data_IF_186826221259
#
_entry.id   IF_186826221259
#
_cell.length_a   1.000
_cell.length_b   1.000
_cell.length_c   1.000
_cell.angle_alpha   90.00
_cell.angle_beta   90.00
_cell.angle_gamma   90.00
#
_symmetry.space_group_name_H-M   'P 1'
#
loop_
_entity.id
_entity.type
_entity.pdbx_description
1 polymer ?
#
# COMPACT_ATOMS: atom_id res chain seq x y z
N UNK A 1 28.14 26.44 -22.53
CA UNK A 1 26.70 26.25 -21.78
C UNK A 1 26.61 24.78 -21.24
N UNK A 2 27.46 24.18 -20.08
CA UNK A 2 27.48 23.09 -19.54
C UNK A 2 26.36 22.49 -19.31
N UNK A 3 26.56 21.05 -19.74
CA UNK A 3 25.02 20.06 -19.31
C UNK A 3 25.43 19.64 -18.12
N UNK A 4 24.88 19.69 -17.34
CA UNK A 4 24.96 19.32 -16.24
C UNK A 4 24.64 17.89 -15.93
N UNK A 5 25.04 17.20 -16.35
CA UNK A 5 25.24 15.55 -16.43
C UNK A 5 24.51 15.02 -15.01
N UNK A 6 23.40 15.60 -14.40
CA UNK A 6 23.08 14.89 -13.07
C UNK A 6 23.19 12.79 -13.30
N UNK A 7 23.68 12.77 -11.95
CA UNK A 7 23.81 11.21 -11.86
C UNK A 7 22.44 10.23 -12.42
N UNK A 8 22.09 9.13 -13.45
CA UNK A 8 21.06 8.34 -12.91
C UNK A 8 20.58 8.44 -11.62
N UNK A 9 19.14 8.93 -11.38
CA UNK A 9 18.66 8.69 -10.34
C UNK A 9 19.00 7.27 -10.14
N UNK A 10 19.12 6.74 -9.02
CA UNK A 10 18.49 4.93 -8.35
C UNK A 10 17.20 5.13 -7.97
N UNK A 11 16.54 4.64 -8.99
CA UNK A 11 14.50 4.42 -8.81
C UNK A 11 14.25 2.59 -8.12
N UNK A 12 13.95 3.07 -7.16
CA UNK A 12 13.22 1.89 -6.48
C UNK A 12 12.81 0.31 -7.58
N UNK A 13 13.96 -0.57 -7.71
CA UNK A 13 13.70 -2.01 -8.36
C UNK A 13 12.34 -2.71 -8.09
N UNK A 14 12.07 -3.50 -8.60
CA UNK A 14 10.80 -4.69 -9.07
C UNK A 14 11.47 -5.64 -8.69
N UNK A 15 12.35 -5.74 -7.67
CA UNK A 15 12.55 -7.51 -7.52
C UNK A 15 11.88 -8.41 -6.52
N UNK A 16 10.91 -7.39 -5.66
CA UNK A 16 9.91 -7.58 -4.80
C UNK A 16 8.93 -8.67 -5.10
N UNK A 17 8.81 -8.25 -6.54
CA UNK A 17 7.53 -8.51 -7.13
C UNK A 17 7.47 -10.53 -7.21
N UNK A 18 8.97 -11.05 -7.16
CA UNK A 18 9.30 -12.32 -7.42
C UNK A 18 8.29 -13.14 -5.69
N UNK A 19 8.76 -12.53 -5.21
CA UNK A 19 8.39 -13.03 -3.96
C UNK A 19 6.77 -12.86 -3.45
N UNK A 20 6.10 -12.12 -3.80
CA UNK A 20 4.59 -12.17 -4.05
C UNK A 20 3.90 -12.91 -4.04
N UNK A 21 4.22 -13.95 -4.31
CA UNK A 21 3.27 -15.59 -4.58
C UNK A 21 3.93 -16.42 -3.65
N UNK A 22 5.51 -16.54 -3.17
CA UNK A 22 5.86 -17.19 -2.04
C UNK A 22 6.00 -16.79 -0.89
N UNK A 23 7.32 -15.58 -0.42
CA UNK A 23 7.91 -15.38 0.54
C UNK A 23 6.98 -13.59 0.82
N UNK A 24 5.77 -13.52 1.08
CA UNK A 24 5.47 -12.06 1.10
C UNK A 24 6.15 -11.77 2.36
N UNK A 25 6.37 -11.84 2.95
CA UNK A 25 7.20 -10.97 4.20
C UNK A 25 8.74 -10.50 3.23
N UNK A 26 8.99 -11.36 3.05
CA UNK A 26 10.30 -10.50 1.82
C UNK A 26 9.80 -9.50 0.99
N UNK A 27 8.69 -9.60 0.37
CA UNK A 27 8.44 -9.02 -1.28
C UNK A 27 8.10 -7.01 -0.07
N UNK A 28 7.07 -7.51 1.52
CA UNK A 28 7.03 -6.18 2.00
C UNK A 28 8.21 -5.30 2.12
N UNK A 29 8.82 -6.38 3.11
CA UNK A 29 10.36 -5.62 3.38
C UNK A 29 11.13 -4.90 2.22
N UNK A 30 11.04 -5.81 1.24
CA UNK A 30 11.86 -4.90 0.09
C UNK A 30 11.24 -3.90 -0.63
N UNK A 31 10.08 -3.84 -0.56
CA UNK A 31 8.68 -2.73 -0.60
C UNK A 31 8.95 -1.30 -0.37
N UNK A 32 8.46 -1.68 1.36
CA UNK A 32 9.35 -1.08 2.16
C UNK A 32 10.34 -0.23 2.53
N UNK A 33 11.49 -1.02 2.44
CA UNK A 33 12.66 -0.44 2.07
C UNK A 33 13.45 0.18 0.92
N UNK A 34 12.65 0.21 -0.22
CA UNK A 34 12.71 0.80 -1.42
C UNK A 34 11.95 2.13 -1.38
N UNK A 35 10.83 1.95 -1.19
CA UNK A 35 10.15 3.06 -1.32
C UNK A 35 10.24 4.03 0.04
N UNK A 36 10.40 3.89 0.93
CA UNK A 36 10.45 4.38 2.62
C UNK A 36 11.77 4.81 2.74
N UNK A 37 12.03 6.32 3.07
CA UNK A 37 13.31 6.64 3.18
C UNK A 37 13.88 6.15 4.98
N UNK A 38 15.19 6.06 5.21
CA UNK A 38 14.77 5.88 6.47
C UNK A 38 15.35 6.23 7.10
N UNK A 39 14.69 7.06 8.09
CA UNK A 39 14.52 8.24 9.38
C UNK A 39 15.87 7.47 9.83
N UNK A 40 17.22 8.27 10.38
CA UNK A 40 18.01 8.25 10.97
C UNK A 40 18.28 7.50 12.19
N UNK A 41 18.86 7.00 12.19
CA UNK A 41 19.13 5.67 13.49
C UNK A 41 18.30 5.88 14.37
N UNK A 42 16.90 5.51 14.76
CA UNK A 42 16.75 5.21 16.35
C UNK A 42 17.10 4.22 17.21
N UNK A 43 17.83 4.41 18.31
CA UNK A 43 17.97 3.01 18.83
C UNK A 43 17.61 1.71 18.96
N UNK A 44 18.33 0.73 19.62
CA UNK A 44 17.33 -0.60 19.59
C UNK A 44 16.44 -0.95 20.44
N UNK A 45 15.16 -1.28 19.85
CA UNK A 45 14.00 -1.51 21.27
C UNK A 45 14.54 -2.90 22.03
N UNK A 46 14.36 -2.38 23.67
CA UNK A 46 14.40 -3.61 24.33
C UNK A 46 13.77 -5.27 24.25
N UNK A 47 13.96 -6.45 24.56
CA UNK A 47 13.05 -6.99 24.08
C UNK A 47 12.18 -7.26 24.74
N UNK A 48 10.99 -7.12 23.72
CA UNK A 48 9.53 -7.18 24.54
C UNK A 48 9.13 -8.66 24.81
N UNK A 49 8.03 -9.00 25.77
CA UNK A 49 7.61 -9.99 25.47
C UNK A 49 6.77 -10.30 24.35
N UNK A 50 6.48 -11.90 24.54
CA UNK A 50 5.75 -12.19 23.47
C UNK A 50 4.46 -11.69 22.57
N UNK A 51 4.98 -11.01 21.57
CA UNK A 51 3.98 -9.67 21.08
C UNK A 51 2.58 -11.21 20.76
N UNK A 52 1.43 -10.84 20.93
CA UNK A 52 0.15 -11.55 20.14
C UNK A 52 -0.34 -10.78 19.24
N UNK A 53 0.14 -10.26 18.47
CA UNK A 53 0.08 -10.14 17.35
C UNK A 53 0.51 -10.88 16.12
N UNK A 54 -0.01 -10.98 15.12
CA UNK A 54 0.54 -11.89 14.02
C UNK A 54 2.02 -11.73 13.45
N UNK A 55 2.99 -12.31 12.68
CA UNK A 55 3.83 -11.90 12.11
C UNK A 55 4.02 -11.11 11.30
N UNK A 56 2.79 -11.11 10.01
CA UNK A 56 2.88 -9.75 8.92
C UNK A 56 2.80 -8.46 9.69
N UNK A 57 1.99 -8.29 11.27
CA UNK A 57 1.76 -7.03 11.59
C UNK A 57 3.48 -5.94 12.44
N UNK A 58 4.08 -7.26 13.35
CA UNK A 58 5.25 -7.72 13.86
C UNK A 58 6.29 -7.05 12.93
N UNK A 59 6.40 -7.73 11.76
CA UNK A 59 7.23 -7.20 10.85
C UNK A 59 6.74 -5.73 9.78
N UNK A 60 6.13 -5.33 9.75
CA UNK A 60 5.94 -4.13 9.42
C UNK A 60 6.05 -3.14 10.35
N UNK A 61 5.76 -2.91 11.66
CA UNK A 61 5.98 -2.53 13.09
C UNK A 61 7.75 -2.33 12.97
N UNK A 62 8.47 -3.56 12.83
CA UNK A 62 9.78 -3.59 12.29
C UNK A 62 10.37 -2.27 11.78
N UNK A 63 10.04 -2.04 10.60
CA UNK A 63 10.52 -1.41 9.33
C UNK A 63 9.95 0.00 9.67
N UNK A 64 8.47 0.28 10.30
CA UNK A 64 7.96 1.03 10.46
C UNK A 64 8.95 2.23 12.18
N UNK A 65 10.04 1.39 12.63
CA UNK A 65 10.88 1.93 13.52
C UNK A 65 11.71 2.83 12.80
N UNK A 66 12.33 2.40 11.64
CA UNK A 66 13.03 3.14 10.92
C UNK A 66 12.60 4.05 9.60
N UNK A 67 11.03 3.72 9.44
CA UNK A 67 10.47 4.04 7.94
C UNK A 67 9.25 4.53 8.58
N UNK A 68 9.02 5.53 9.26
CA UNK A 68 7.22 5.96 9.88
C UNK A 68 6.51 5.85 8.44
N UNK A 69 6.84 6.60 7.72
CA UNK A 69 5.50 5.88 6.32
C UNK A 69 5.19 5.21 5.77
N UNK A 70 5.54 4.40 6.41
CA UNK A 70 5.20 2.66 6.44
C UNK A 70 3.96 2.34 6.71
N UNK A 71 3.70 3.07 7.84
CA UNK A 71 2.48 3.19 8.54
C UNK A 71 1.47 4.20 8.13
N UNK A 72 1.44 4.06 7.09
CA UNK A 72 0.78 4.78 5.92
C UNK A 72 0.66 7.01 6.53
N UNK A 73 0.15 7.32 5.12
CA UNK A 73 -0.22 8.96 5.39
C UNK A 73 -1.66 9.06 5.25
N UNK A 74 -2.24 8.45 4.07
CA UNK A 74 -3.85 8.77 3.73
C UNK A 74 -4.35 7.98 4.81
N UNK A 75 -4.51 6.41 4.93
CA UNK A 75 -4.91 5.54 5.74
C UNK A 75 -3.76 5.36 6.47
N UNK A 76 -4.05 4.66 7.69
CA UNK A 76 -3.23 4.54 8.92
C UNK A 76 -3.25 3.17 9.01
N UNK A 77 -2.15 2.28 9.54
CA UNK A 77 -2.42 1.21 10.38
C UNK A 77 -1.34 2.15 11.70
N UNK A 78 -2.53 1.47 12.72
CA UNK A 78 -2.44 2.02 13.81
C UNK A 78 -1.07 1.32 14.79
N UNK A 79 0.40 2.38 15.71
CA UNK A 79 0.94 1.87 16.25
C UNK A 79 0.87 0.75 17.63
N UNK A 80 1.40 -0.04 17.97
CA UNK A 80 1.00 -0.83 18.52
C UNK A 80 0.60 -0.41 20.11
N UNK A 81 1.23 0.52 20.42
CA UNK A 81 -0.03 1.09 22.08
C UNK A 81 -1.24 1.70 21.36
N UNK A 82 -1.48 1.57 20.15
CA UNK A 82 -2.75 2.12 19.71
C UNK A 82 -3.41 1.55 19.10
N UNK A 83 -3.30 -0.11 19.09
CA UNK A 83 -3.91 -1.34 19.17
C UNK A 83 -4.98 -1.37 20.38
N UNK A 84 -6.82 -1.35 20.36
CA UNK A 84 -7.79 -1.41 20.74
C UNK A 84 -8.42 -2.61 20.05
N UNK A 85 -9.43 -3.27 20.79
CA UNK A 85 -10.62 -4.12 20.27
C UNK A 85 -11.51 -3.51 19.84
N UNK A 86 -12.52 -3.78 19.54
CA UNK A 86 -14.02 -3.37 19.22
C UNK A 86 -14.58 -3.37 20.54
N UNK A 87 -15.78 -2.67 20.94
CA UNK A 87 -16.84 -2.56 21.60
C UNK A 87 -17.24 -3.94 22.28
N UNK A 88 -17.21 -5.17 21.11
CA UNK A 88 -17.25 -6.36 21.60
C UNK A 88 -16.36 -7.21 22.21
N UNK A 89 -15.09 -6.56 22.14
CA UNK A 89 -14.07 -7.52 22.06
C UNK A 89 -13.61 -8.69 21.39
N UNK A 90 -14.29 -8.72 19.71
CA UNK A 90 -14.30 -9.44 19.47
C UNK A 90 -13.06 -9.27 17.81
N UNK A 91 -12.98 -8.21 18.00
CA UNK A 91 -12.23 -7.56 16.89
C UNK A 91 -10.92 -6.53 17.36
N UNK A 92 -9.94 -6.81 17.06
CA UNK A 92 -8.52 -6.17 17.03
C UNK A 92 -8.55 -5.31 16.13
N UNK A 93 -8.65 -4.04 16.01
CA UNK A 93 -8.56 -2.83 15.04
C UNK A 93 -7.41 -2.40 15.25
N UNK A 94 -6.44 -2.66 13.94
CA UNK A 94 -5.55 -2.22 13.61
C UNK A 94 -5.23 -1.32 12.25
N UNK A 95 -5.88 -1.23 11.58
CA UNK A 95 -6.34 0.13 10.51
C UNK A 95 -7.02 1.08 10.64
N UNK A 96 -7.03 2.15 9.94
CA UNK A 96 -8.44 3.64 9.84
C UNK A 96 -8.06 4.16 8.51
N UNK A 97 -9.25 4.64 8.35
CA UNK A 97 -9.00 5.33 7.01
C UNK A 97 -8.80 6.88 7.69
N UNK A 98 -8.11 8.47 7.04
CA UNK A 98 -7.76 9.32 7.84
C UNK A 98 -8.84 10.44 8.15
N UNK A 99 -10.48 9.66 7.64
CA UNK A 99 -11.42 10.89 7.85
C UNK A 99 -12.23 9.61 8.70
N UNK A 100 -11.74 8.76 9.48
CA UNK A 100 -12.75 7.97 9.77
C UNK A 100 -14.14 6.98 9.17
N UNK A 101 -13.92 6.85 8.07
CA UNK A 101 -15.17 6.34 7.17
C UNK A 101 -15.15 5.01 7.61
N UNK A 102 -14.20 4.09 7.41
CA UNK A 102 -13.99 2.24 8.12
C UNK A 102 -12.86 2.31 8.52
N UNK A 103 -13.16 1.29 8.82
CA UNK A 103 -11.19 0.51 9.80
C UNK A 103 -11.08 -0.76 8.88
N UNK A 104 -10.03 -1.32 9.51
CA UNK A 104 -9.36 -2.81 9.21
C UNK A 104 -9.16 -3.50 10.59
N UNK A 105 -9.69 -4.19 10.97
CA UNK A 105 -9.62 -5.28 11.77
C UNK A 105 -9.31 -7.07 11.66
N UNK A 106 -8.80 -7.37 12.84
CA UNK A 106 -8.52 -8.98 12.47
C UNK A 106 -9.60 -9.60 13.72
N UNK A 107 -9.70 -10.50 13.73
CA UNK A 107 -10.71 -11.29 14.76
C UNK A 107 -9.76 -11.27 15.76
N UNK A 108 -9.61 -11.68 17.10
CA UNK A 108 -9.52 -11.39 18.52
C UNK A 108 -10.34 -12.69 19.00
N UNK A 109 -8.68 -13.54 19.21
CA UNK A 109 -8.83 -14.53 19.86
C UNK A 109 -7.69 -15.55 21.07
N UNK A 110 -8.45 -15.79 21.99
CA UNK A 110 -7.47 -15.74 23.56
C UNK A 110 -6.17 -17.11 22.79
N UNK A 111 -6.67 -17.94 21.97
CA UNK A 111 -5.38 -19.08 21.75
C UNK A 111 -4.63 -18.59 20.93
N UNK A 112 -4.55 -17.08 20.71
CA UNK A 112 -3.53 -16.65 19.89
C UNK A 112 -3.64 -16.30 18.31
N UNK A 113 -2.90 -15.38 17.71
CA UNK A 113 -3.49 -14.92 16.82
C UNK A 113 -2.86 -16.48 15.23
N UNK A 114 -3.76 -16.35 14.22
CA UNK A 114 -3.55 -17.35 13.39
C UNK A 114 -2.78 -16.85 12.51
N UNK A 115 -1.53 -17.95 11.81
CA UNK A 115 -0.30 -17.46 10.87
C UNK A 115 -0.62 -16.58 9.83
N UNK A 116 -1.44 -16.50 9.45
CA UNK A 116 -1.97 -15.41 8.04
C UNK A 116 -3.64 -14.84 8.20
N UNK A 117 -4.17 -14.30 9.03
CA UNK A 117 -5.43 -13.90 9.21
C UNK A 117 -6.12 -13.26 8.36
N UNK A 118 -6.90 -13.78 8.58
CA UNK A 118 -8.23 -12.90 7.01
C UNK A 118 -8.38 -11.25 7.36
N UNK A 119 -8.11 -10.57 7.28
CA UNK A 119 -8.70 -8.92 7.42
C UNK A 119 -9.84 -8.59 6.88
N UNK A 120 -10.74 -8.06 7.61
CA UNK A 120 -11.80 -7.29 7.81
C UNK A 120 -11.50 -5.94 7.71
N UNK A 121 -12.80 -5.21 6.58
CA UNK A 121 -13.50 -4.07 6.29
C UNK A 121 -14.64 -3.70 7.04
N UNK A 122 -14.58 -2.77 7.58
CA UNK A 122 -15.63 -2.62 8.00
C UNK A 122 -16.56 -0.69 8.07
N UNK A 123 -17.34 -0.23 7.63
CA UNK A 123 -17.79 0.68 7.78
C UNK A 123 -18.60 0.85 9.06
N UNK A 124 -19.08 2.20 9.51
CA UNK A 124 -19.60 2.32 10.57
C UNK A 124 -20.93 1.95 10.82
N UNK A 125 -21.15 1.28 11.49
CA UNK A 125 -22.65 0.58 11.41
C UNK A 125 -22.90 -0.30 11.08
N UNK A 126 -21.89 -0.78 9.97
CA UNK A 126 -21.75 -2.01 8.90
C UNK A 126 -21.19 -3.36 9.05
N UNK A 127 -21.74 -4.58 8.59
CA UNK A 127 -21.25 -5.66 8.73
C UNK A 127 -19.91 -6.00 8.21
N UNK A 128 -19.14 -6.50 8.75
CA UNK A 128 -17.78 -6.71 8.76
C UNK A 128 -17.45 -7.54 6.86
N UNK A 129 -17.16 -6.98 6.27
CA UNK A 129 -16.64 -7.50 5.04
C UNK A 129 -15.26 -7.90 4.91
N UNK A 130 -14.84 -9.18 4.71
CA UNK A 130 -13.42 -9.74 4.10
C UNK A 130 -13.20 -8.76 3.40
N UNK A 131 -11.48 -8.48 3.27
CA UNK A 131 -10.92 -8.42 2.77
C UNK A 131 -10.23 -9.56 1.42
N UNK A 132 -10.14 -9.78 0.19
CA UNK A 132 -9.85 -10.99 -0.53
C UNK A 132 -8.65 -11.49 -0.14
N UNK A 133 -7.13 -10.50 0.14
CA UNK A 133 -5.85 -10.90 0.60
C UNK A 133 -6.20 -11.02 2.21
N UNK A 134 -5.55 -11.81 2.86
CA UNK A 134 -5.24 -12.75 4.28
C UNK A 134 -4.04 -11.27 4.63
N UNK A 135 -3.86 -11.06 5.52
CA UNK A 135 -2.90 -10.11 6.47
C UNK A 135 -1.58 -9.83 5.43
N UNK A 136 -0.99 -11.15 5.10
CA UNK A 136 0.29 -10.92 4.51
C UNK A 136 0.19 -10.31 3.30
N UNK A 137 -1.04 -10.58 2.56
CA UNK A 137 -1.67 -9.96 0.95
C UNK A 137 -1.83 -8.45 1.24
N UNK A 138 -2.87 -8.06 1.94
CA UNK A 138 -3.28 -7.29 2.40
C UNK A 138 -1.88 -6.18 2.45
N UNK A 139 -0.94 -6.28 3.37
CA UNK A 139 -0.25 -5.38 4.23
C UNK A 139 1.15 -4.39 2.66
N UNK A 140 0.94 -5.99 1.95
CA UNK A 140 1.72 -4.98 0.65
C UNK A 140 0.33 -3.89 -0.13
N UNK A 141 -0.49 -4.37 -0.28
CA UNK A 141 -1.47 -3.63 -0.59
C UNK A 141 -1.36 -2.63 -0.16
N UNK A 142 -1.67 -2.42 1.00
CA UNK A 142 -1.74 -1.06 2.02
C UNK A 142 -0.90 -0.36 2.17
N UNK A 143 0.50 -0.55 1.60
CA UNK A 143 1.93 -0.14 0.88
C UNK A 143 1.80 0.38 -0.06
N UNK A 144 1.26 -0.48 -0.84
CA UNK A 144 1.34 0.21 -2.29
C UNK A 144 0.21 1.62 -2.63
N UNK A 145 -0.87 0.89 -2.00
CA UNK A 145 -2.15 1.87 -1.66
C UNK A 145 -1.46 3.70 -1.35
N UNK A 146 -0.71 3.46 -0.15
CA UNK A 146 0.16 4.83 0.58
C UNK A 146 0.94 4.78 -0.41
N UNK A 147 2.17 4.03 -0.84
CA UNK A 147 3.13 4.78 -2.02
C UNK A 147 2.22 5.59 -3.15
N UNK A 148 1.25 4.93 -3.53
CA UNK A 148 0.37 5.98 -4.85
C UNK A 148 -0.20 7.12 -4.64
N UNK A 149 -0.65 7.09 -3.32
CA UNK A 149 -1.64 8.68 -2.97
C UNK A 149 -0.69 9.30 -1.87
N UNK A 150 0.15 8.74 -1.11
CA UNK A 150 1.09 9.67 -0.31
C UNK A 150 2.54 10.48 -1.09
N UNK A 151 2.60 9.87 -2.56
CA UNK A 151 4.02 10.46 -3.32
C UNK A 151 3.96 11.66 -3.31
N UNK A 152 5.33 12.35 -3.14
CA UNK A 152 5.64 13.61 -3.82
C UNK A 152 5.25 14.46 -5.09
N UNK A 153 5.69 12.90 -6.17
CA UNK A 153 5.48 12.97 -7.49
C UNK A 153 3.84 12.16 -7.89
N UNK A 154 3.00 13.07 -8.35
CA UNK A 154 1.74 12.60 -8.59
C UNK A 154 1.28 12.57 -10.18
N UNK A 155 0.53 11.54 -10.79
CA UNK A 155 -0.23 11.81 -12.22
C UNK A 155 -1.39 11.42 -12.17
N UNK A 156 -2.10 12.24 -11.78
CA UNK A 156 -3.83 11.74 -11.40
C UNK A 156 -4.83 12.03 -13.10
N UNK A 157 -5.15 11.23 -14.00
CA UNK A 157 -5.92 11.38 -15.12
C UNK A 157 -7.33 11.70 -14.43
N UNK A 158 -8.05 12.68 -15.28
CA UNK A 158 -9.52 12.26 -15.33
C UNK A 158 -10.32 10.74 -14.84
N UNK A 159 -10.88 10.58 -14.69
CA UNK A 159 -11.55 9.35 -14.71
C UNK A 159 -11.86 8.56 -16.15
N UNK A 160 -11.02 7.55 -16.39
CA UNK A 160 -10.55 6.94 -17.27
C UNK A 160 -11.64 5.21 -17.81
N UNK A 161 -11.74 5.60 -19.38
CA UNK A 161 -12.62 4.40 -19.64
C UNK A 161 -11.57 3.19 -19.97
N UNK A 162 -12.50 1.77 -19.45
CA UNK A 162 -11.71 0.80 -19.73
C UNK A 162 -10.27 0.96 -20.51
N UNK A 163 -10.65 0.72 -21.85
CA UNK A 163 -9.80 1.24 -22.75
C UNK A 163 -8.46 1.99 -22.64
N UNK A 164 -8.42 3.41 -22.06
CA UNK A 164 -7.49 4.31 -21.43
C UNK A 164 -6.76 2.97 -20.33
N UNK A 165 -7.00 2.84 -19.70
CA UNK A 165 -6.70 1.40 -18.19
C UNK A 165 -5.95 0.71 -19.03
N UNK A 166 -5.85 -0.66 -19.88
CA UNK A 166 -5.54 -1.06 -20.42
C UNK A 166 -4.37 -0.24 -21.20
N UNK A 167 -4.26 0.63 -22.10
CA UNK A 167 -3.35 1.72 -22.73
C UNK A 167 -2.22 1.78 -21.82
N UNK A 168 -3.04 2.37 -20.39
CA UNK A 168 -1.97 2.80 -19.34
C UNK A 168 -1.03 1.92 -18.47
N UNK A 169 -1.61 0.88 -18.12
CA UNK A 169 -0.86 -0.28 -17.84
C UNK A 169 -0.45 -1.37 -18.52
N UNK A 170 -0.65 -1.08 -20.29
CA UNK A 170 0.60 -1.81 -21.06
C UNK A 170 1.50 -2.31 -20.71
N UNK A 171 2.60 -0.48 -20.30
CA UNK A 171 3.93 -0.19 -19.87
C UNK A 171 4.25 -0.82 -18.41
N UNK A 172 3.62 -1.42 -17.81
CA UNK A 172 3.07 -1.26 -15.93
C UNK A 172 3.55 -2.70 -16.02
N UNK A 173 4.00 -3.24 -14.63
CA UNK A 173 3.49 -5.00 -14.23
C UNK A 173 2.88 -4.77 -13.33
N UNK A 174 1.70 -5.89 -13.72
CA UNK A 174 0.90 -5.85 -12.63
C UNK A 174 1.46 -6.37 -11.40
N UNK A 175 0.80 -6.21 -10.06
CA UNK A 175 0.97 -6.93 -8.81
C UNK A 175 0.06 -8.40 -8.79
N UNK A 176 0.72 -9.43 -8.45
CA UNK A 176 -0.11 -10.89 -8.59
C UNK A 176 -0.81 -11.08 -7.44
N UNK A 177 -1.67 -9.95 -6.84
CA UNK A 177 -2.43 -10.28 -5.31
C UNK A 177 -4.70 -10.02 -6.24
N UNK A 178 -5.23 -10.69 -5.28
CA UNK A 178 -6.75 -10.65 -5.56
C UNK A 178 -6.71 -8.54 -5.39
N UNK A 179 -7.73 -8.19 -5.62
CA UNK A 179 -8.05 -6.76 -5.37
C UNK A 179 -8.14 -6.70 -4.29
N UNK A 180 -7.45 -5.12 -3.74
CA UNK A 180 -7.63 -4.58 -2.65
C UNK A 180 -9.47 -3.76 -2.35
N UNK A 181 -9.40 -3.91 -1.19
CA UNK A 181 -11.21 -3.19 -0.83
C UNK A 181 -12.42 -3.78 -1.39
N UNK A 182 -13.07 -4.28 -0.14
CA UNK A 182 -14.26 -4.88 -1.02
C UNK A 182 -15.17 -4.51 -1.97
N UNK A 183 -15.42 -2.97 -1.55
CA UNK A 183 -16.51 -1.87 -2.38
C UNK A 183 -15.59 -1.14 -3.64
N UNK A 184 -14.83 -0.89 -3.92
CA UNK A 184 -13.90 -0.42 -4.84
C UNK A 184 -12.80 -1.62 -5.02
N UNK A 185 -13.30 -2.28 -6.13
CA UNK A 185 -11.97 -3.65 -6.57
C UNK A 185 -10.76 -2.31 -6.78
N UNK A 186 -9.85 -2.77 -6.30
CA UNK A 186 -8.56 -2.27 -6.60
C UNK A 186 -7.75 -2.93 -6.65
N UNK A 187 -6.53 -2.49 -8.43
CA UNK A 187 -5.35 -3.31 -8.81
C UNK A 187 -4.35 -2.80 -8.74
N UNK A 188 -3.13 -3.39 -8.38
CA UNK A 188 -2.18 -2.69 -8.47
C UNK A 188 -1.27 -2.65 -9.80
N UNK A 189 -0.20 -1.75 -10.60
CA UNK A 189 0.30 -1.62 -11.41
C UNK A 189 1.43 -0.95 -10.52
N UNK A 190 3.20 -1.38 -11.26
CA UNK A 190 4.27 -1.42 -11.28
C UNK A 190 5.28 -0.86 -11.98
N UNK A 191 6.09 0.26 -11.83
CA UNK A 191 7.20 0.30 -12.79
C UNK A 191 8.41 0.82 -11.85
N UNK A 192 9.77 0.80 -12.13
CA UNK A 192 10.98 1.29 -11.00
C UNK A 192 10.51 2.90 -10.70
N UNK A 193 10.29 2.80 -9.20
CA UNK A 193 9.86 3.95 -8.47
C UNK A 193 8.29 4.47 -8.92
N UNK A 194 7.81 3.44 -9.33
CA UNK A 194 6.20 4.32 -9.47
C UNK A 194 5.32 3.16 -9.18
N UNK A 195 4.14 3.22 -8.37
CA UNK A 195 3.08 2.46 -7.89
C UNK A 195 1.63 3.27 -8.77
N UNK A 196 0.90 2.58 -9.55
CA UNK A 196 -0.16 3.35 -9.94
C UNK A 196 -1.72 1.81 -8.99
N UNK A 197 -2.39 2.66 -8.48
CA UNK A 197 -3.61 1.89 -8.31
C UNK A 197 -4.87 2.24 -9.29
N UNK A 198 -5.45 0.98 -9.92
CA UNK A 198 -6.96 1.41 -10.55
C UNK A 198 -8.32 0.53 -10.11
N UNK A 199 -9.00 1.44 -9.81
CA UNK A 199 -10.11 0.91 -8.74
C UNK A 199 -11.87 1.44 -9.90
N UNK A 200 -12.39 0.78 -9.49
CA UNK A 200 -13.66 1.08 -10.16
C UNK A 200 -14.85 0.71 -8.98
N UNK A 201 -15.60 1.87 -8.46
CA UNK A 201 -16.61 2.23 -7.27
C UNK A 201 -18.31 1.43 -8.31
N UNK A 202 -18.45 1.46 -9.18
CA UNK A 202 -19.77 0.98 -9.78
C UNK A 202 -19.90 1.74 -11.34
N UNK A 203 -19.72 1.25 -12.79
CA UNK A 203 -19.49 2.16 -13.33
C UNK A 203 -18.69 1.18 -14.60
N UNK A 204 -18.65 2.37 -16.21
CA UNK A 204 -17.31 1.98 -16.89
C UNK A 204 -16.12 3.17 -17.14
N UNK A 205 -16.38 3.68 -15.78
CA UNK A 205 -15.33 4.34 -15.21
C UNK A 205 -14.13 3.97 -14.39
N UNK A 206 -13.26 4.30 -14.46
CA UNK A 206 -11.97 3.66 -13.54
C UNK A 206 -11.46 5.37 -13.04
N UNK A 207 -11.16 5.41 -11.50
CA UNK A 207 -10.28 5.86 -10.78
C UNK A 207 -9.08 5.66 -10.76
N UNK A 208 -8.00 6.57 -11.16
CA UNK A 208 -6.70 5.78 -11.18
C UNK A 208 -5.43 7.24 -10.65
N UNK A 209 -4.71 6.19 -9.71
CA UNK A 209 -3.88 7.40 -9.08
C UNK A 209 -1.90 6.78 -9.19
N UNK A 210 -1.33 7.63 -9.63
CA UNK A 210 -0.30 7.42 -10.32
C UNK A 210 0.74 8.37 -8.80
N UNK A 211 1.67 7.37 -8.00
CA UNK A 211 2.65 7.74 -7.24
C UNK A 211 3.93 7.97 -7.59
N UNK A 212 4.79 8.44 -7.92
CA UNK A 212 6.45 8.24 -8.11
C UNK A 212 7.22 8.95 -6.44
N UNK A 213 8.20 8.37 -6.61
CA UNK A 213 9.49 8.66 -5.76
C UNK A 213 10.32 9.88 -6.45
N UNK A 214 10.31 9.83 -7.43
CA UNK A 214 11.10 10.68 -8.57
C UNK A 214 10.09 11.22 -9.56
N UNK A 215 10.37 12.51 -10.06
CA UNK A 215 9.40 12.53 -11.62
C UNK A 215 9.93 11.77 -12.69
N UNK A 216 10.91 11.38 -13.16
CA UNK A 216 11.45 10.64 -14.27
C UNK A 216 10.71 9.25 -14.11
N UNK A 217 10.37 8.75 -12.71
CA UNK A 217 9.23 7.58 -13.08
C UNK A 217 7.50 7.59 -13.35
N UNK A 218 7.65 8.70 -13.90
CA UNK A 218 6.38 9.33 -14.16
C UNK A 218 6.31 9.27 -15.94
N UNK A 219 7.43 8.88 -16.59
CA UNK A 219 8.10 9.08 -17.93
C UNK A 219 7.13 7.89 -18.92
N UNK A 220 6.83 6.53 -18.26
CA UNK A 220 6.38 5.42 -18.49
C UNK A 220 4.75 5.70 -19.11
N UNK A 221 4.39 6.93 -18.06
CA UNK A 221 2.50 7.36 -18.44
C UNK A 221 2.67 9.07 -19.80
N UNK A 222 3.53 9.63 -19.95
CA UNK A 222 4.20 10.85 -20.26
C UNK A 222 2.90 10.79 -22.23
N UNK A 223 3.20 9.53 -22.31
CA UNK A 223 2.68 9.62 -24.07
C UNK A 223 0.67 9.12 -24.11
N UNK A 224 0.51 9.17 -22.76
CA UNK A 224 -1.16 8.62 -23.20
C UNK A 224 -1.89 9.31 -23.40
N UNK A 225 -2.59 9.70 -24.29
CA UNK A 225 -3.47 10.52 -24.77
C UNK A 225 -4.48 10.54 -23.69
N UNK A 226 -4.51 11.04 -22.01
CA UNK A 226 -5.74 11.06 -21.20
C UNK A 226 -5.43 12.26 -21.00
N UNK A 227 -6.92 12.94 -20.14
CA UNK A 227 -6.54 14.20 -20.00
C UNK A 227 -6.13 14.06 -18.36
N UNK A 228 -5.00 14.98 -17.81
CA UNK A 228 -4.32 15.17 -16.61
C UNK A 228 -5.36 16.31 -15.96
N UNK A 229 -5.90 15.79 -14.51
CA UNK A 229 -5.93 16.71 -13.97
C UNK A 229 -4.37 16.89 -13.06
N UNK A 230 -3.63 16.30 -12.88
CA UNK A 230 -2.51 16.04 -12.52
C UNK A 230 -1.13 15.99 -12.89
N UNK A 231 -0.21 16.25 -13.38
CA UNK A 231 1.24 15.22 -13.52
C UNK A 231 2.37 16.31 -13.94
N UNK A 232 3.64 15.52 -12.80
CA UNK A 232 4.63 16.14 -12.07
C UNK A 232 6.08 15.92 -13.04
N UNK A 233 5.83 15.03 -14.03
CA UNK A 233 7.39 14.67 -14.10
C UNK A 233 7.54 13.69 -15.29
#
# INVERSE_FOLDING_TARGET
MYAHHFPPVDLPGLEWLRNVNGDRAAALEQFVTGWYPAAGATEPPATCAPSRLPAGLRQLYRLAKQRSGALGTQNRILPEPDLHTDHLGEMLVFGVENQGGFLWSLLWTLDGPEADPTVWFREFDEEPIAEQEPLSGFLIQFSLFEASMGADYLALPRRLTATQVAQLTQALHPVPLRPFWPWAPTHFYVAPGLVVHVSNEVGEEFDVWAGATHRSALEPLADLPVDWTRFDG
#
